data_IF_005493377840
#
_entry.id   IF_005493377840
#
_cell.length_a   1.000
_cell.length_b   1.000
_cell.length_c   1.000
_cell.angle_alpha   90.00
_cell.angle_beta   90.00
_cell.angle_gamma   90.00
#
_symmetry.space_group_name_H-M   'P 1'
#
loop_
_entity.id
_entity.type
_entity.pdbx_description
1 polymer ?
#
# COMPACT_ATOMS: atom_id res chain seq x y z
N UNK A 1 -0.79 13.58 -4.12
CA UNK A 1 -1.37 13.76 -5.31
C UNK A 1 -0.43 14.56 -6.51
N UNK A 2 -0.16 14.13 -7.22
CA UNK A 2 0.27 15.15 -8.36
C UNK A 2 -0.23 15.08 -9.62
N UNK A 3 0.11 16.17 -10.36
CA UNK A 3 -0.60 16.42 -11.27
C UNK A 3 0.33 17.00 -12.25
N UNK A 4 0.73 16.47 -13.41
CA UNK A 4 1.97 16.58 -14.19
C UNK A 4 1.40 17.10 -15.75
N UNK A 5 1.98 18.19 -16.23
CA UNK A 5 1.21 19.06 -17.05
C UNK A 5 2.85 19.01 -18.04
N UNK A 6 3.12 18.79 -19.51
CA UNK A 6 4.12 18.72 -20.34
C UNK A 6 5.57 19.00 -19.54
N UNK A 7 5.75 18.12 -18.83
CA UNK A 7 7.06 17.81 -18.10
C UNK A 7 7.04 18.68 -16.87
N UNK A 8 6.25 19.40 -16.41
CA UNK A 8 5.95 20.37 -14.91
C UNK A 8 5.21 19.21 -13.86
N UNK A 9 5.61 18.90 -13.13
CA UNK A 9 5.69 18.16 -11.86
C UNK A 9 5.23 18.69 -10.97
N UNK A 10 3.50 18.82 -10.42
CA UNK A 10 3.04 19.84 -9.29
C UNK A 10 2.32 19.01 -8.32
N UNK A 11 2.72 19.16 -7.11
CA UNK A 11 2.80 17.78 -5.80
C UNK A 11 1.53 19.59 -5.00
N UNK A 12 0.07 18.46 -5.12
CA UNK A 12 -1.03 19.53 -4.38
C UNK A 12 -0.39 19.76 -2.88
N UNK A 13 -0.63 20.86 -2.51
CA UNK A 13 -0.57 20.72 -1.34
C UNK A 13 -1.81 20.50 -0.40
N UNK A 14 -1.12 19.33 0.65
CA UNK A 14 -3.12 19.22 1.90
C UNK A 14 -3.90 20.37 1.75
N UNK A 15 -5.00 20.54 1.55
CA UNK A 15 -5.92 20.95 1.39
C UNK A 15 -7.63 20.48 1.33
N UNK A 16 -8.56 21.34 1.66
CA UNK A 16 -10.02 20.83 1.41
C UNK A 16 -10.41 20.82 0.20
N UNK A 17 -9.58 21.38 -0.83
CA UNK A 17 -10.00 21.35 -2.26
C UNK A 17 -8.94 19.93 -3.02
N UNK A 18 -7.83 19.06 -2.36
CA UNK A 18 -7.12 18.80 -2.81
C UNK A 18 -7.76 17.30 -2.12
N UNK A 19 -8.40 17.25 -0.80
CA UNK A 19 -9.61 16.29 -0.63
C UNK A 19 -10.51 16.02 -1.11
N UNK A 20 -11.39 16.96 -1.68
CA UNK A 20 -12.63 16.81 -2.75
C UNK A 20 -11.70 16.63 -4.22
N UNK A 21 -10.42 16.80 -4.37
CA UNK A 21 -10.16 16.49 -5.90
C UNK A 21 -9.61 15.13 -5.88
N UNK A 22 -9.29 14.69 -5.04
CA UNK A 22 -8.96 13.11 -4.23
C UNK A 22 -10.12 12.10 -4.78
N UNK A 23 -11.18 12.38 -3.88
CA UNK A 23 -12.31 11.78 -3.59
C UNK A 23 -12.82 11.58 -5.07
N UNK A 24 -13.44 12.76 -6.41
CA UNK A 24 -13.81 12.75 -7.59
C UNK A 24 -12.84 11.63 -8.22
N UNK A 25 -11.17 11.91 -8.27
CA UNK A 25 -10.44 11.32 -8.90
C UNK A 25 -10.60 9.45 -8.58
N UNK A 26 -10.89 9.24 -7.27
CA UNK A 26 -11.21 8.05 -7.07
C UNK A 26 -12.34 7.48 -7.26
N UNK A 27 -13.30 8.21 -8.30
CA UNK A 27 -14.58 7.65 -8.60
C UNK A 27 -14.42 8.45 -10.01
N UNK A 28 -13.81 7.79 -11.10
CA UNK A 28 -13.87 8.56 -12.23
C UNK A 28 -15.08 8.58 -12.91
N UNK A 29 -15.49 9.14 -13.82
CA UNK A 29 -16.48 9.20 -14.79
C UNK A 29 -17.82 8.64 -14.31
N UNK A 30 -18.02 8.86 -12.73
CA UNK A 30 -19.59 8.50 -11.95
C UNK A 30 -19.73 9.86 -11.33
N UNK A 31 -21.20 10.05 -10.85
CA UNK A 31 -21.85 10.83 -10.49
C UNK A 31 -21.04 10.76 -8.65
N UNK A 32 -20.81 11.46 -7.48
CA UNK A 32 -20.06 11.28 -6.33
C UNK A 32 -21.03 12.60 -5.43
N UNK A 33 -22.06 12.08 -4.83
CA UNK A 33 -22.62 12.19 -4.42
C UNK A 33 -22.18 13.55 -3.30
N UNK A 34 -23.13 15.51 -3.08
CA UNK A 34 -22.52 16.16 -2.92
C UNK A 34 -22.37 15.88 -0.86
N UNK A 35 -22.96 15.18 -0.42
CA UNK A 35 -23.11 14.65 1.34
C UNK A 35 -21.65 13.78 1.21
N UNK A 36 -21.41 12.86 0.24
CA UNK A 36 -19.98 11.99 0.44
C UNK A 36 -19.16 12.71 0.14
N UNK A 37 -19.03 13.75 -0.69
CA UNK A 37 -18.09 14.65 -0.86
C UNK A 37 -17.72 15.85 0.61
N UNK A 38 -18.67 16.42 0.91
CA UNK A 38 -18.72 17.35 2.16
C UNK A 38 -18.02 16.19 3.22
N UNK A 39 -18.35 14.78 3.59
CA UNK A 39 -17.77 13.81 4.63
C UNK A 39 -16.14 13.89 4.61
N UNK A 40 -15.63 13.43 3.21
CA UNK A 40 -14.62 13.61 2.58
C UNK A 40 -13.54 14.82 3.10
N UNK A 41 -14.22 15.97 2.75
CA UNK A 41 -13.33 17.37 2.88
C UNK A 41 -13.58 17.69 4.48
N UNK A 42 -14.93 17.81 5.10
CA UNK A 42 -14.74 18.11 6.63
C UNK A 42 -14.91 16.90 7.59
N UNK A 43 -15.08 15.68 7.40
CA UNK A 43 -15.32 14.89 8.65
C UNK A 43 -16.65 14.87 9.12
N UNK A 44 -16.88 15.10 10.15
CA UNK A 44 -17.39 15.15 11.25
C UNK A 44 -18.28 17.15 11.76
N UNK A 45 -17.09 17.63 11.08
CA UNK A 45 -17.03 18.46 11.57
C UNK A 45 -17.61 19.77 10.42
N UNK A 46 -18.68 19.29 9.93
CA UNK A 46 -19.27 20.38 8.94
C UNK A 46 -19.74 21.57 9.12
N UNK A 47 -19.56 22.35 8.36
CA UNK A 47 -19.65 23.84 8.07
C UNK A 47 -21.25 23.91 8.29
N UNK A 48 -21.96 25.01 9.19
CA UNK A 48 -23.52 25.03 8.89
C UNK A 48 -24.00 25.76 7.21
N UNK A 49 -23.00 26.35 6.11
CA UNK A 49 -23.01 26.31 4.65
C UNK A 49 -22.29 25.48 3.94
N UNK A 50 -22.53 24.27 4.38
CA UNK A 50 -21.54 22.80 3.96
C UNK A 50 -21.36 22.91 2.08
N UNK A 51 -22.66 23.14 1.86
CA UNK A 51 -22.86 23.27 0.09
C UNK A 51 -22.51 24.14 -0.10
N UNK A 52 -22.41 25.36 -0.05
CA UNK A 52 -21.51 27.03 -0.69
C UNK A 52 -20.60 26.43 -0.79
N UNK A 53 -19.75 25.95 1.09
CA UNK A 53 -17.96 25.88 1.32
C UNK A 53 -17.94 24.69 -0.05
N UNK A 54 -18.49 23.39 -0.48
CA UNK A 54 -18.13 22.58 -1.36
C UNK A 54 -18.31 23.18 -2.51
N UNK A 55 -19.07 23.70 -3.35
CA UNK A 55 -19.30 25.12 -4.36
C UNK A 55 -17.64 25.58 -4.59
N UNK A 56 -17.64 26.61 -3.32
CA UNK A 56 -16.40 27.11 -3.39
C UNK A 56 -14.79 26.19 -3.74
N UNK A 57 -14.47 25.05 -3.12
CA UNK A 57 -13.83 24.46 -3.34
C UNK A 57 -13.65 23.69 -4.61
N UNK A 58 -14.99 23.70 -5.22
CA UNK A 58 -14.98 23.30 -6.82
C UNK A 58 -14.63 24.01 -8.13
N UNK A 59 -14.70 25.91 -7.66
CA UNK A 59 -14.48 26.64 -7.83
C UNK A 59 -12.84 26.85 -7.86
N UNK A 60 -12.58 26.78 -6.80
CA UNK A 60 -10.54 26.62 -6.34
C UNK A 60 -9.68 25.66 -7.31
N UNK A 61 -10.45 24.50 -7.48
CA UNK A 61 -10.24 23.47 -8.16
C UNK A 61 -9.90 23.40 -10.17
N UNK A 62 -11.31 24.22 -10.60
CA UNK A 62 -11.37 25.12 -11.64
C UNK A 62 -10.72 26.05 -12.07
N UNK A 63 -10.11 26.78 -11.02
CA UNK A 63 -9.50 27.98 -11.26
C UNK A 63 -7.59 27.52 -11.16
N UNK A 64 -7.91 26.20 -10.75
CA UNK A 64 -6.20 25.82 -10.42
C UNK A 64 -5.86 24.58 -12.13
N UNK A 65 -6.90 24.53 -12.19
CA UNK A 65 -6.65 23.91 -13.63
C UNK A 65 -6.81 24.83 -14.79
N UNK A 66 -7.24 25.87 -14.96
CA UNK A 66 -6.86 26.73 -15.84
C UNK A 66 -5.79 27.69 -15.51
N UNK A 67 -5.34 27.44 -14.40
CA UNK A 67 -3.83 28.67 -14.20
C UNK A 67 -2.90 27.65 -14.80
N UNK A 68 -2.92 26.01 -14.53
CA UNK A 68 -1.96 24.74 -15.18
C UNK A 68 -2.57 24.97 -16.60
N UNK A 69 -3.31 25.57 -17.45
CA UNK A 69 -3.76 24.83 -18.91
C UNK A 69 -4.29 24.00 -19.51
N UNK A 70 -5.05 23.26 -17.77
CA UNK A 70 -5.66 22.10 -18.23
C UNK A 70 -7.10 22.26 -18.82
N UNK A 71 -7.13 21.95 -19.97
CA UNK A 71 -8.15 22.75 -20.69
C UNK A 71 -9.66 21.94 -20.62
N UNK A 72 -10.98 22.16 -20.77
CA UNK A 72 -11.93 21.50 -20.59
C UNK A 72 -12.63 21.71 -18.72
N UNK A 73 -14.10 21.44 -18.84
CA UNK A 73 -14.67 21.20 -17.65
C UNK A 73 -14.04 19.81 -17.35
N UNK A 74 -13.27 19.73 -16.53
CA UNK A 74 -13.02 18.64 -15.71
C UNK A 74 -14.02 17.83 -14.68
N UNK A 75 -14.76 18.81 -13.97
CA UNK A 75 -15.14 18.98 -12.91
C UNK A 75 -16.95 19.32 -13.33
N UNK A 76 -17.31 18.69 -13.48
CA UNK A 76 -18.97 18.87 -13.51
C UNK A 76 -19.61 18.94 -12.64
N UNK A 77 -20.65 20.28 -12.76
CA UNK A 77 -22.08 19.67 -11.61
C UNK A 77 -23.22 19.36 -11.97
N UNK A 78 -23.34 17.63 -11.53
CA UNK A 78 -24.78 17.13 -11.91
C UNK A 78 -25.87 17.44 -10.40
N UNK A 79 -26.94 16.82 -10.62
CA UNK A 79 -27.90 16.34 -10.54
C UNK A 79 -27.72 15.45 -9.14
N UNK A 80 -28.02 15.81 -7.86
CA UNK A 80 -26.81 15.66 -6.64
C UNK A 80 -25.43 15.54 -6.07
N UNK A 81 -24.14 16.23 -6.96
CA UNK A 81 -23.10 15.86 -7.02
C UNK A 81 -22.11 16.36 -8.13
N UNK A 82 -21.05 15.89 -7.79
CA UNK A 82 -20.71 16.22 -8.86
C UNK A 82 -19.74 14.94 -9.82
N UNK A 83 -18.91 15.04 -10.93
CA UNK A 83 -18.24 13.94 -11.45
C UNK A 83 -17.13 14.95 -12.21
N UNK A 84 -16.15 14.01 -12.44
CA UNK A 84 -14.58 14.68 -12.74
C UNK A 84 -14.87 13.68 -14.23
N UNK A 85 -14.74 13.79 -15.30
CA UNK A 85 -13.99 13.31 -16.55
C UNK A 85 -12.26 13.16 -16.70
N UNK A 86 -12.07 11.27 -16.70
CA UNK A 86 -10.85 11.20 -17.00
C UNK A 86 -10.67 9.68 -17.86
N UNK A 87 -9.63 9.55 -18.11
CA UNK A 87 -9.31 8.53 -19.24
C UNK A 87 -8.20 7.90 -18.65
N UNK A 88 -7.05 6.70 -19.40
CA UNK A 88 -5.95 6.15 -18.91
C UNK A 88 -5.20 7.30 -19.43
N UNK A 89 -5.14 8.03 -20.15
CA UNK A 89 -4.07 8.97 -20.46
C UNK A 89 -3.72 10.22 -19.44
N UNK A 90 -4.99 10.38 -18.94
CA UNK A 90 -5.08 11.40 -17.60
C UNK A 90 -5.09 11.04 -16.28
N UNK A 91 -5.60 9.76 -15.76
CA UNK A 91 -5.30 9.44 -15.40
C UNK A 91 -4.64 7.87 -14.57
N UNK A 92 -3.71 8.22 -14.00
CA UNK A 92 -2.52 6.22 -13.41
C UNK A 92 -3.78 5.49 -12.64
N UNK A 93 -4.70 5.81 -11.88
CA UNK A 93 -5.43 4.79 -11.55
C UNK A 93 -6.45 4.12 -12.97
N UNK A 94 -6.90 4.67 -13.78
CA UNK A 94 -7.65 4.16 -14.43
C UNK A 94 -6.40 3.08 -15.74
N UNK A 95 -5.49 3.87 -15.86
CA UNK A 95 -4.03 3.28 -16.53
C UNK A 95 -3.96 2.22 -16.35
N UNK A 96 -3.85 1.84 -14.60
CA UNK A 96 -3.39 0.95 -13.81
C UNK A 96 -4.24 -0.30 -14.29
N UNK A 97 -5.80 0.37 -13.97
CA UNK A 97 -6.69 -0.53 -13.89
C UNK A 97 -7.23 -1.23 -15.30
N UNK A 98 -6.83 -1.03 -16.34
CA UNK A 98 -6.92 -0.95 -17.37
C UNK A 98 -5.99 -1.94 -18.16
N UNK A 99 -4.27 -1.47 -17.74
CA UNK A 99 -3.39 -2.76 -17.59
C UNK A 99 -3.66 -3.79 -16.88
N UNK A 100 -3.82 -3.94 -15.95
CA UNK A 100 -4.57 -5.25 -14.75
C UNK A 100 -5.43 -5.85 -15.68
N UNK A 101 -6.57 -5.38 -16.44
CA UNK A 101 -7.39 -6.07 -17.19
C UNK A 101 -6.58 -7.05 -18.77
N UNK A 102 -5.59 -5.88 -19.30
CA UNK A 102 -5.36 -6.48 -20.27
C UNK A 102 -4.20 -7.70 -19.65
N UNK A 103 -3.81 -7.64 -18.72
CA UNK A 103 -3.16 -8.38 -18.27
C UNK A 103 -3.56 -10.16 -17.74
N UNK A 104 -4.89 -9.66 -17.73
CA UNK A 104 -5.73 -11.47 -17.37
C UNK A 104 -6.65 -11.66 -18.56
N UNK A 105 -5.96 -10.97 -19.68
CA UNK A 105 -6.91 -11.41 -20.75
C UNK A 105 -5.23 -11.98 -21.91
N UNK A 106 -4.46 -11.92 -21.11
CA UNK A 106 -2.99 -12.50 -21.70
C UNK A 106 -2.88 -13.96 -21.72
N UNK A 107 -2.86 -14.73 -22.79
CA UNK A 107 -2.55 -15.87 -22.96
C UNK A 107 -0.69 -16.35 -22.29
N UNK A 108 0.24 -15.61 -22.90
CA UNK A 108 1.97 -15.84 -22.77
C UNK A 108 2.06 -15.34 -21.28
N UNK A 109 2.54 -16.09 -20.34
CA UNK A 109 2.76 -15.90 -19.04
C UNK A 109 3.71 -14.39 -19.29
N UNK A 110 5.07 -14.49 -20.13
CA UNK A 110 5.90 -12.90 -20.43
C UNK A 110 5.40 -11.88 -20.45
N UNK A 111 4.12 -12.20 -21.27
CA UNK A 111 3.27 -11.08 -22.17
C UNK A 111 2.68 -10.67 -20.63
N UNK A 112 2.04 -11.52 -20.08
CA UNK A 112 1.50 -10.89 -18.60
C UNK A 112 2.14 -10.35 -17.86
N UNK A 113 3.27 -11.09 -17.68
CA UNK A 113 4.41 -10.48 -16.40
C UNK A 113 4.72 -8.80 -16.97
N UNK A 114 4.83 -8.77 -18.18
CA UNK A 114 5.37 -7.45 -19.05
C UNK A 114 4.33 -6.15 -18.71
N UNK A 115 3.08 -6.84 -19.04
CA UNK A 115 1.59 -5.84 -18.44
C UNK A 115 1.97 -5.55 -16.91
N UNK A 116 1.82 -6.61 -16.36
CA UNK A 116 2.05 -6.05 -14.71
C UNK A 116 2.91 -5.70 -13.77
N UNK A 117 4.20 -5.83 -14.70
CA UNK A 117 5.63 -4.87 -13.99
C UNK A 117 5.32 -3.07 -14.67
N UNK A 118 4.41 -2.91 -16.30
CA UNK A 118 4.24 -1.84 -16.46
C UNK A 118 3.07 -1.10 -15.28
N UNK A 119 1.93 -1.85 -15.50
CA UNK A 119 0.79 -1.39 -14.12
C UNK A 119 1.57 -0.97 -12.97
N UNK A 120 2.00 -1.40 -11.88
CA UNK A 120 3.11 -1.42 -10.86
C UNK A 120 4.15 -0.26 -10.81
N UNK A 121 4.90 -0.01 -12.26
CA UNK A 121 5.58 1.61 -12.37
C UNK A 121 5.00 2.82 -12.62
N UNK A 122 3.44 2.55 -12.32
CA UNK A 122 2.71 3.90 -12.21
C UNK A 122 2.69 4.39 -10.50
N UNK A 123 2.94 3.27 -9.90
CA UNK A 123 3.01 3.52 -8.71
C UNK A 123 4.21 4.65 -7.93
N UNK A 124 4.24 5.04 -7.72
CA UNK A 124 5.41 6.09 -7.44
C UNK A 124 5.86 6.69 -5.62
N UNK A 125 4.83 5.79 -5.31
CA UNK A 125 5.04 5.99 -3.68
C UNK A 125 3.89 5.86 -2.53
N UNK A 126 3.32 6.09 -1.69
CA UNK A 126 2.06 5.75 -0.55
C UNK A 126 0.75 6.46 -1.34
N UNK A 127 0.13 5.68 -1.27
CA UNK A 127 -1.22 6.33 -2.27
C UNK A 127 -1.80 6.97 -1.04
N UNK A 128 -2.25 8.30 -1.90
CA UNK A 128 -2.75 9.84 -0.98
C UNK A 128 -1.78 10.13 0.20
N UNK A 129 -0.61 10.24 0.46
CA UNK A 129 0.19 10.87 1.44
C UNK A 129 -0.21 12.20 1.82
N UNK A 130 -0.67 12.76 0.94
CA UNK A 130 -0.69 14.11 0.71
C UNK A 130 -2.02 14.75 1.37
N UNK A 131 -2.76 13.45 1.47
CA UNK A 131 -4.40 13.73 1.32
C UNK A 131 -4.83 13.03 2.85
N UNK A 132 -5.07 14.58 3.52
CA UNK A 132 -5.57 14.77 4.64
C UNK A 132 -7.20 14.24 5.07
N UNK A 133 -7.69 12.94 4.83
CA UNK A 133 -9.10 12.50 4.95
C UNK A 133 -9.38 11.11 5.26
N UNK A 134 -9.71 11.21 6.91
CA UNK A 134 -9.99 10.06 7.40
C UNK A 134 -10.95 8.90 6.82
N UNK A 135 -11.68 9.42 5.98
CA UNK A 135 -12.83 8.96 5.11
C UNK A 135 -12.30 7.74 3.80
N UNK A 136 -11.67 8.98 3.27
CA UNK A 136 -10.19 8.44 2.09
C UNK A 136 -9.32 7.14 2.82
N UNK A 137 -9.04 7.66 4.17
CA UNK A 137 -7.95 6.65 4.67
C UNK A 137 -8.55 5.63 4.65
N UNK A 138 -9.44 5.16 5.47
CA UNK A 138 -10.30 4.10 5.71
C UNK A 138 -10.87 3.60 4.89
N UNK A 139 -11.77 4.13 4.14
CA UNK A 139 -12.46 2.97 2.95
C UNK A 139 -12.41 2.74 1.20
N UNK A 140 -11.22 4.02 1.24
CA UNK A 140 -10.44 3.33 -0.58
C UNK A 140 -9.43 2.83 -0.24
N UNK A 141 -8.76 3.87 0.28
CA UNK A 141 -7.11 2.95 0.25
C UNK A 141 -6.78 1.69 0.66
N UNK A 142 -7.38 1.21 1.63
CA UNK A 142 -7.13 -0.43 1.99
C UNK A 142 -7.68 -1.03 0.77
N UNK A 143 -8.67 -0.70 -0.40
CA UNK A 143 -9.48 -1.78 -1.88
C UNK A 143 -8.45 -1.74 -2.51
N UNK A 144 -7.24 0.24 -2.24
CA UNK A 144 -6.72 0.15 -3.33
C UNK A 144 -5.08 -0.20 -3.09
N UNK A 145 -5.10 -0.23 -2.35
CA UNK A 145 -3.64 -0.96 -1.90
C UNK A 145 -3.83 -2.64 -2.14
N UNK A 146 -5.00 -3.43 -2.05
CA UNK A 146 -5.21 -4.67 -2.27
C UNK A 146 -5.62 -5.33 -3.55
N UNK A 147 -5.70 -4.08 -4.18
CA UNK A 147 -5.33 -3.96 -5.80
C UNK A 147 -4.40 -4.14 -6.05
N UNK A 148 -3.41 -3.30 -5.54
CA UNK A 148 -1.73 -3.49 -5.86
C UNK A 148 -0.59 -4.61 -5.87
N UNK A 149 -1.47 -5.09 -4.22
CA UNK A 149 -0.77 -6.50 -3.36
C UNK A 149 -1.21 -7.74 -4.52
N UNK A 150 -2.58 -7.58 -4.77
CA UNK A 150 -2.64 -8.97 -6.21
C UNK A 150 -2.07 -8.84 -6.87
N UNK A 151 -1.92 -7.26 -7.90
CA UNK A 151 -0.82 -7.65 -8.92
C UNK A 151 0.66 -7.57 -8.54
N UNK A 152 1.27 -7.52 -7.35
CA UNK A 152 2.49 -7.87 -6.78
C UNK A 152 2.68 -9.67 -6.62
N UNK A 153 1.59 -9.61 -6.12
CA UNK A 153 1.19 -11.33 -5.79
C UNK A 153 1.86 -12.26 -6.99
N UNK A 154 0.96 -11.66 -8.06
CA UNK A 154 0.78 -12.22 -9.51
C UNK A 154 1.79 -12.19 -10.40
N UNK A 155 2.62 -11.20 -10.24
CA UNK A 155 4.12 -10.75 -10.79
C UNK A 155 5.19 -11.90 -10.03
N UNK A 156 4.99 -12.27 -8.51
CA UNK A 156 5.77 -13.11 -8.27
C UNK A 156 5.66 -14.36 -8.45
N UNK A 157 4.21 -14.63 -8.54
CA UNK A 157 3.73 -16.17 -8.88
C UNK A 157 4.39 -16.30 -10.56
N UNK A 158 4.32 -15.29 -11.07
CA UNK A 158 4.76 -15.72 -12.80
C UNK A 158 6.66 -15.84 -13.05
N UNK A 159 7.26 -14.62 -12.30
CA UNK A 159 8.54 -15.13 -11.87
C UNK A 159 9.03 -16.31 -11.38
N UNK A 160 8.33 -17.18 -10.51
CA UNK A 160 8.14 -18.32 -10.03
C UNK A 160 8.12 -19.36 -11.16
N UNK A 161 6.70 -18.88 -11.62
CA UNK A 161 6.67 -19.71 -13.09
C UNK A 161 7.68 -20.22 -13.94
N UNK A 162 8.39 -19.22 -14.43
CA UNK A 162 8.97 -19.04 -15.25
C UNK A 162 10.54 -19.26 -15.00
N UNK A 163 10.53 -19.28 -14.05
CA UNK A 163 11.97 -20.27 -12.82
C UNK A 163 12.76 -19.21 -12.98
N UNK A 164 12.73 -17.81 -12.72
CA UNK A 164 13.03 -16.75 -12.23
C UNK A 164 13.25 -16.22 -10.71
N UNK A 165 13.63 -17.34 -9.97
CA UNK A 165 13.44 -17.82 -8.53
C UNK A 165 14.31 -16.77 -7.42
N UNK A 166 15.98 -16.40 -8.76
CA UNK A 166 16.94 -16.17 -7.64
C UNK A 166 16.78 -14.25 -8.16
N UNK A 167 16.08 -14.24 -9.16
CA UNK A 167 15.90 -13.06 -9.45
C UNK A 167 14.66 -11.91 -8.56
N UNK A 168 13.82 -12.61 -8.59
CA UNK A 168 12.94 -12.58 -7.58
C UNK A 168 13.23 -12.61 -6.34
N UNK A 169 14.07 -12.94 -5.78
CA UNK A 169 14.05 -13.09 -4.59
C UNK A 169 14.33 -11.28 -3.55
N UNK A 170 15.31 -10.08 -4.82
CA UNK A 170 15.98 -9.13 -4.36
C UNK A 170 14.41 -8.25 -3.72
N UNK A 171 13.46 -8.58 -4.64
CA UNK A 171 12.00 -7.16 -4.44
C UNK A 171 11.72 -7.90 -3.90
N UNK A 172 11.06 -9.72 -3.38
CA UNK A 172 10.46 -10.05 -2.42
C UNK A 172 10.44 -10.16 -0.94
N UNK A 173 11.73 -10.14 -0.85
CA UNK A 173 12.14 -10.21 0.35
C UNK A 173 11.57 -8.72 1.31
N UNK A 174 12.14 -7.46 0.53
CA UNK A 174 11.83 -6.60 1.23
C UNK A 174 10.11 -6.55 0.98
N UNK A 175 9.25 -7.19 0.34
CA UNK A 175 7.65 -6.67 0.21
C UNK A 175 7.57 -7.47 1.25
N UNK A 176 7.88 -9.00 1.64
CA UNK A 176 7.36 -9.82 2.45
C UNK A 176 7.24 -9.44 4.02
N UNK A 177 8.63 -8.86 4.25
CA UNK A 177 8.76 -8.15 5.57
C UNK A 177 7.96 -6.90 5.51
N UNK A 178 7.52 -5.96 4.53
CA UNK A 178 7.14 -4.88 4.54
C UNK A 178 5.30 -5.15 4.80
N UNK A 179 5.03 -6.24 4.72
CA UNK A 179 3.45 -6.78 4.57
C UNK A 179 3.42 -8.24 5.02
N UNK A 180 3.65 -8.33 6.46
CA UNK A 180 3.74 -9.40 7.62
C UNK A 180 2.57 -10.21 7.59
N UNK A 181 1.52 -9.50 7.62
CA UNK A 181 0.19 -9.99 7.33
C UNK A 181 0.05 -10.89 6.53
N UNK A 182 0.40 -10.80 5.33
CA UNK A 182 0.13 -11.23 4.32
C UNK A 182 1.05 -12.49 3.64
N UNK A 183 0.39 -13.42 4.01
CA UNK A 183 0.79 -15.06 3.69
C UNK A 183 1.69 -15.29 2.47
N UNK A 184 0.46 -15.11 1.34
CA UNK A 184 1.12 -15.27 -0.16
C UNK A 184 2.36 -14.82 -0.28
N UNK A 185 2.46 -13.79 0.01
CA UNK A 185 4.15 -12.84 -0.19
C UNK A 185 5.23 -14.24 0.39
N UNK A 186 5.41 -14.52 1.35
CA UNK A 186 5.82 -15.18 2.60
C UNK A 186 6.10 -16.95 1.78
N UNK A 187 4.82 -16.98 1.67
CA UNK A 187 4.61 -18.80 0.78
C UNK A 187 5.78 -18.66 -0.66
N UNK A 188 5.35 -17.11 -1.43
CA UNK A 188 6.36 -17.49 -2.33
C UNK A 188 8.31 -16.65 -2.33
N UNK A 189 8.38 -16.52 -1.04
CA UNK A 189 9.68 -16.13 -0.18
C UNK A 189 9.89 -17.88 -0.09
N UNK A 190 9.92 -18.26 0.62
CA UNK A 190 10.01 -19.74 1.10
C UNK A 190 10.15 -20.80 0.02
N UNK A 191 9.35 -20.65 -0.79
CA UNK A 191 9.24 -21.25 -2.55
C UNK A 191 10.49 -20.98 -3.28
N UNK A 192 10.40 -19.73 -2.98
CA UNK A 192 12.02 -18.94 -3.81
C UNK A 192 13.02 -19.29 -3.00
N UNK A 193 13.17 -19.01 -2.06
CA UNK A 193 14.47 -20.00 -1.12
C UNK A 193 14.75 -21.02 -1.77
N UNK A 194 14.03 -22.45 -1.35
CA UNK A 194 13.52 -23.80 -1.37
C UNK A 194 14.16 -23.73 -2.82
N UNK A 195 13.72 -23.55 -3.94
CA UNK A 195 13.99 -23.44 -4.88
C UNK A 195 14.97 -23.24 -5.67
N UNK A 196 16.07 -22.12 -5.49
CA UNK A 196 17.06 -22.00 -5.15
C UNK A 196 18.46 -22.75 -4.42
N UNK A 197 17.93 -23.62 -3.53
CA UNK A 197 19.03 -24.58 -2.70
C UNK A 197 19.18 -24.11 -1.33
N UNK A 198 18.47 -22.99 -1.48
CA UNK A 198 18.37 -22.23 0.45
C UNK A 198 17.86 -23.05 1.03
N UNK A 199 17.66 -23.52 1.64
CA UNK A 199 16.70 -24.61 2.54
C UNK A 199 16.44 -24.18 3.98
N UNK A 200 17.89 -23.94 5.01
CA UNK A 200 17.82 -23.31 5.67
C UNK A 200 17.24 -22.10 5.98
N UNK A 201 17.39 -20.95 5.12
CA UNK A 201 16.65 -20.15 4.90
C UNK A 201 15.32 -19.76 4.68
N UNK A 202 14.71 -20.85 4.19
CA UNK A 202 13.44 -21.27 3.48
C UNK A 202 12.71 -21.31 5.19
N UNK A 203 13.52 -22.35 5.62
CA UNK A 203 13.10 -22.74 6.80
C UNK A 203 12.77 -21.87 8.09
N UNK A 204 14.03 -20.75 8.15
CA UNK A 204 14.22 -19.83 8.71
C UNK A 204 13.12 -18.21 8.66
N UNK A 205 13.00 -18.52 7.49
CA UNK A 205 11.60 -17.21 6.79
C UNK A 205 10.73 -17.77 7.07
N UNK A 206 10.02 -19.14 6.87
CA UNK A 206 8.69 -19.47 7.85
C UNK A 206 8.74 -19.44 9.03
N UNK A 207 9.84 -19.70 9.87
CA UNK A 207 9.60 -19.34 11.46
C UNK A 207 9.54 -18.00 11.89
N UNK A 208 10.14 -17.13 10.81
CA UNK A 208 9.65 -15.79 11.34
C UNK A 208 8.10 -15.31 10.99
N UNK A 209 7.53 -15.79 9.75
CA UNK A 209 6.60 -15.25 9.01
C UNK A 209 5.15 -16.48 10.38
N UNK A 210 5.54 -17.19 10.93
CA UNK A 210 5.09 -17.73 12.21
C UNK A 210 4.83 -17.53 13.73
N UNK A 211 6.10 -16.94 14.22
CA UNK A 211 6.21 -16.75 15.40
C UNK A 211 5.35 -14.91 15.14
N UNK A 212 5.70 -14.37 13.94
CA UNK A 212 4.50 -13.23 13.73
C UNK A 212 2.91 -13.44 13.71
N UNK A 213 2.41 -14.33 12.98
CA UNK A 213 1.34 -14.75 13.36
C UNK A 213 0.40 -14.66 14.23
N UNK A 214 1.68 -15.99 14.93
CA UNK A 214 1.05 -16.11 16.41
C UNK A 214 0.87 -15.29 17.68
N UNK A 215 2.25 -14.59 17.67
CA UNK A 215 2.48 -13.17 18.63
C UNK A 215 1.50 -12.20 18.29
N UNK A 216 1.76 -11.46 16.98
CA UNK A 216 0.85 -10.47 16.95
C UNK A 216 -0.74 -10.35 16.63
N UNK A 217 -1.11 -11.94 15.84
CA UNK A 217 -2.36 -12.30 15.62
C UNK A 217 -2.94 -13.24 16.45
N UNK A 218 -2.49 -13.91 16.79
CA UNK A 218 -2.61 -14.79 17.64
C UNK A 218 -3.14 -16.17 16.96
N UNK A 219 -2.72 -16.37 15.33
CA UNK A 219 -2.96 -17.19 14.74
C UNK A 219 -2.30 -18.30 14.06
N UNK A 220 -2.26 -19.31 13.90
CA UNK A 220 -1.36 -20.36 13.24
C UNK A 220 -1.26 -20.14 11.61
N UNK A 221 0.18 -20.59 10.98
CA UNK A 221 0.20 -19.96 9.36
C UNK A 221 -1.06 -20.73 8.60
N UNK A 222 -1.78 -20.06 7.87
CA UNK A 222 -2.64 -20.29 6.95
C UNK A 222 -2.39 -22.03 6.34
N UNK A 223 -3.23 -22.88 5.52
CA UNK A 223 -2.45 -24.44 5.34
C UNK A 223 -1.27 -24.18 4.09
N UNK A 224 -1.17 -23.21 3.22
CA UNK A 224 -0.90 -22.87 1.85
C UNK A 224 0.76 -23.13 2.73
N UNK A 225 1.41 -22.21 3.46
CA UNK A 225 2.26 -21.98 4.42
C UNK A 225 3.02 -23.64 4.93
N UNK A 226 1.91 -23.63 5.76
CA UNK A 226 2.18 -25.30 6.65
C UNK A 226 2.26 -26.44 5.52
N UNK A 227 1.80 -26.07 4.06
CA UNK A 227 2.17 -27.42 3.14
C UNK A 227 3.30 -27.06 2.59
N UNK A 228 4.00 -25.67 2.72
CA UNK A 228 5.15 -25.55 2.32
C UNK A 228 6.41 -25.53 2.95
N UNK A 229 6.09 -25.68 4.27
CA UNK A 229 7.02 -26.04 5.37
C UNK A 229 7.47 -27.52 5.60
N UNK A 230 6.53 -28.27 5.24
CA UNK A 230 6.67 -29.78 5.09
C UNK A 230 7.12 -30.21 4.24
N UNK A 231 6.93 -29.62 2.67
CA UNK A 231 7.65 -29.98 1.64
C UNK A 231 8.88 -29.67 1.53
N UNK A 232 9.15 -28.24 2.02
CA UNK A 232 10.60 -28.20 2.60
C UNK A 232 11.40 -29.01 3.44
N UNK A 233 10.85 -29.45 4.49
CA UNK A 233 11.13 -30.55 5.15
C UNK A 233 11.54 -31.75 5.00
N UNK A 234 10.77 -32.06 4.06
CA UNK A 234 11.15 -33.14 3.31
C UNK A 234 12.03 -33.44 1.64
N UNK A 235 12.40 -32.05 1.50
CA UNK A 235 13.21 -31.59 0.36
C UNK A 235 12.18 -32.11 -1.13
N UNK A 236 11.12 -31.68 -0.65
CA UNK A 236 10.27 -31.97 -2.24
C UNK A 236 11.02 -31.19 -3.42
N UNK A 237 10.84 -31.60 -4.47
CA UNK A 237 10.80 -30.75 -5.37
C UNK A 237 9.92 -30.02 -6.09
N UNK A 238 9.41 -28.63 -5.75
CA UNK A 238 8.19 -27.94 -5.96
C UNK A 238 8.58 -27.44 -7.56
N UNK A 239 9.49 -27.96 -8.43
CA UNK A 239 9.71 -26.66 -9.56
C UNK A 239 8.76 -27.91 -10.21
N UNK A 240 8.42 -28.86 -10.00
CA UNK A 240 7.56 -29.48 -10.55
C UNK A 240 6.13 -29.86 -10.69
N UNK A 241 5.31 -28.66 -9.79
CA UNK A 241 3.96 -28.49 -9.17
C UNK A 241 3.64 -27.85 -10.67
N UNK A 242 1.94 -28.13 -11.03
CA UNK A 242 1.38 -27.21 -11.90
C UNK A 242 1.52 -25.62 -11.20
N UNK A 243 1.45 -24.88 -11.58
CA UNK A 243 1.17 -23.19 -11.39
C UNK A 243 0.14 -23.29 -10.67
N UNK A 244 -0.21 -23.56 -9.34
CA UNK A 244 -1.77 -23.32 -8.81
C UNK A 244 -2.08 -22.05 -9.16
N UNK A 245 -3.22 -22.08 -10.09
CA UNK A 245 -3.89 -20.92 -10.45
C UNK A 245 -5.12 -20.76 -9.00
N UNK A 246 -4.57 -19.94 -8.46
CA UNK A 246 -5.33 -19.48 -7.75
C UNK A 246 -6.76 -18.31 -8.28
N UNK A 247 -7.06 -19.24 -8.60
CA UNK A 247 -8.36 -17.92 -9.20
C UNK A 247 -8.36 -17.10 -8.08
N UNK A 248 -8.68 -16.29 -8.25
CA UNK A 248 -9.53 -15.09 -7.75
C UNK A 248 -10.61 -15.70 -7.81
N UNK A 249 -11.79 -15.29 -6.63
CA UNK A 249 -13.03 -15.77 -6.82
C UNK A 249 -13.66 -14.54 -7.19
N UNK A 250 -14.17 -14.35 -8.44
CA UNK A 250 -14.89 -13.59 -9.39
C UNK A 250 -15.78 -13.43 -8.60
N UNK A 251 -16.27 -12.25 -8.17
CA UNK A 251 -17.05 -11.40 -7.50
C UNK A 251 -18.71 -11.89 -8.01
N UNK A 252 -19.03 -12.85 -7.66
CA UNK A 252 -20.52 -13.22 -8.35
C UNK A 252 -21.38 -12.04 -8.18
N UNK A 253 -21.93 -11.48 -8.86
CA UNK A 253 -23.00 -10.51 -9.05
C UNK A 253 -23.70 -11.10 -7.97
N UNK A 254 -24.91 -10.51 -7.39
CA UNK A 254 -25.99 -10.50 -6.33
C UNK A 254 -26.95 -11.84 -6.69
N UNK A 255 -27.48 -12.40 -5.26
CA UNK A 255 -28.90 -12.07 -5.22
C UNK A 255 -29.15 -12.34 -3.62
N UNK A 256 -29.66 -12.03 -3.04
CA UNK A 256 -30.62 -11.33 -2.13
C UNK A 256 -30.97 -12.87 -1.30
N UNK A 257 -30.28 -13.14 0.42
CA UNK A 257 -30.96 -13.57 1.57
C UNK A 257 -31.16 -12.60 2.34
N UNK A 258 -32.41 -12.10 3.06
CA UNK A 258 -32.57 -11.56 4.62
C UNK A 258 -32.66 -12.71 5.51
N UNK A 259 -31.69 -11.87 6.76
CA UNK A 259 -32.44 -12.47 7.68
C UNK A 259 -31.28 -13.18 8.30
N UNK A 260 -30.98 -12.68 9.53
CA UNK A 260 -29.70 -13.38 11.01
C UNK A 260 -29.16 -12.39 11.44
N UNK A 261 -29.98 -11.40 12.65
CA UNK A 261 -29.73 -11.31 13.80
C UNK A 261 -28.72 -12.24 14.61
N UNK A 262 -27.40 -11.91 15.09
CA UNK A 262 -26.58 -12.01 16.18
C UNK A 262 -25.93 -11.41 16.54
N UNK A 263 -26.12 -11.06 17.95
CA UNK A 263 -25.50 -10.35 18.69
C UNK A 263 -24.06 -10.73 18.94
N UNK A 264 -23.29 -10.02 18.85
CA UNK A 264 -21.85 -9.67 19.35
C UNK A 264 -21.48 -9.12 20.28
N UNK A 265 -21.37 -9.21 21.23
CA UNK A 265 -20.79 -8.62 22.59
C UNK A 265 -19.83 -7.90 22.63
N UNK A 266 -19.90 -6.34 22.75
CA UNK A 266 -18.62 -5.56 23.24
C UNK A 266 -17.78 -6.04 23.98
N UNK A 267 -16.44 -6.73 23.74
CA UNK A 267 -15.14 -6.45 24.20
C UNK A 267 -14.81 -5.60 24.35
N UNK A 268 -14.46 -4.69 25.09
CA UNK A 268 -13.72 -3.05 25.87
C UNK A 268 -12.48 -3.89 25.42
N UNK A 269 -11.38 -2.66 24.79
CA UNK A 269 -9.99 -2.09 24.42
C UNK A 269 -9.17 -2.26 25.62
N UNK A 270 -8.30 -3.36 25.92
CA UNK A 270 -7.22 -3.57 27.18
C UNK A 270 -6.44 -2.59 26.84
N UNK A 271 -6.45 -1.53 27.51
CA UNK A 271 -4.79 -0.75 27.71
C UNK A 271 -3.78 -1.63 28.38
N UNK A 272 -3.07 -1.78 27.40
CA UNK A 272 -1.23 -2.59 27.92
C UNK A 272 -0.08 -1.90 27.33
N UNK A 273 -0.33 -0.96 28.48
CA UNK A 273 1.16 -0.09 28.17
C UNK A 273 2.42 -1.15 27.95
N UNK A 274 2.90 -0.83 26.20
CA UNK A 274 4.26 -1.56 26.58
C UNK A 274 5.12 -1.12 27.62
N UNK A 275 5.67 -1.55 28.29
CA UNK A 275 6.89 -1.46 29.39
C UNK A 275 8.33 -1.56 29.03
N UNK A 276 8.36 -0.36 28.24
CA UNK A 276 9.76 0.32 27.81
C UNK A 276 10.90 0.35 28.57
N UNK A 277 11.84 -0.53 28.55
CA UNK A 277 12.89 -0.67 29.25
C UNK A 277 13.75 0.77 29.76
N UNK A 278 13.88 1.27 30.91
CA UNK A 278 14.51 2.05 31.28
C UNK A 278 15.16 2.85 30.54
N UNK A 279 16.19 2.65 29.72
CA UNK A 279 17.45 2.71 28.54
C UNK A 279 16.30 3.56 27.48
N UNK A 280 15.62 3.05 27.33
CA UNK A 280 15.29 3.11 26.02
C UNK A 280 13.72 4.45 26.54
N UNK A 281 13.13 4.66 27.26
CA UNK A 281 12.57 5.81 27.83
C UNK A 281 13.20 6.86 27.70
N UNK A 282 14.52 6.85 28.47
CA UNK A 282 15.32 7.88 28.87
C UNK A 282 16.15 8.63 27.27
N UNK A 283 16.57 7.53 26.02
CA UNK A 283 16.32 8.24 25.13
C UNK A 283 15.72 8.82 24.10
N UNK A 284 14.38 8.12 24.63
CA UNK A 284 13.43 8.53 23.39
C UNK A 284 12.70 10.50 24.27
N UNK A 285 12.92 10.33 25.65
CA UNK A 285 13.20 11.90 26.43
C UNK A 285 13.75 12.79 25.72
N UNK A 286 15.40 12.20 25.34
CA UNK A 286 15.87 12.83 24.78
C UNK A 286 15.98 13.21 23.48
N UNK A 287 15.26 12.80 22.90
CA UNK A 287 15.09 12.71 21.50
C UNK A 287 13.92 14.18 21.28
N UNK A 288 12.63 14.02 22.17
CA UNK A 288 11.86 15.02 22.07
C UNK A 288 12.39 16.14 22.79
N UNK A 289 12.92 16.13 23.60
CA UNK A 289 14.35 17.18 23.92
C UNK A 289 14.82 18.11 23.03
N UNK A 290 15.12 17.42 22.10
CA UNK A 290 16.36 18.19 21.00
C UNK A 290 15.21 18.26 19.45
N UNK A 291 14.05 18.40 19.93
CA UNK A 291 13.23 18.15 18.54
C UNK A 291 13.21 17.25 17.61
N UNK A 292 13.79 16.06 17.73
CA UNK A 292 14.00 14.96 16.96
C UNK A 292 12.52 14.08 16.85
N UNK A 293 12.04 13.92 18.04
CA UNK A 293 10.60 13.71 18.21
C UNK A 293 9.15 14.12 18.32
N UNK A 294 8.03 13.84 18.25
CA UNK A 294 7.16 14.72 19.17
C UNK A 294 6.29 13.40 19.36
N UNK A 295 5.86 14.12 20.69
CA UNK A 295 4.77 12.98 21.19
C UNK A 295 3.56 13.52 21.49
N UNK A 296 2.72 12.81 20.75
CA UNK A 296 1.11 13.33 20.70
C UNK A 296 0.73 12.98 22.07
N UNK A 297 -0.67 13.37 22.11
CA UNK A 297 -1.24 13.15 24.10
C UNK A 297 -1.37 11.86 24.44
N UNK A 298 -1.13 11.04 23.36
CA UNK A 298 -1.56 9.31 23.30
C UNK A 298 -0.51 8.73 23.99
N UNK A 299 0.43 9.55 24.16
CA UNK A 299 1.82 9.18 24.31
C UNK A 299 2.65 8.04 23.17
N UNK A 300 2.33 8.49 21.95
CA UNK A 300 3.10 8.34 20.48
C UNK A 300 4.07 9.55 20.15
N UNK A 301 5.25 8.45 19.73
CA UNK A 301 6.47 9.22 19.16
C UNK A 301 6.14 9.24 17.69
N UNK A 302 6.66 10.46 17.37
CA UNK A 302 6.32 10.85 15.77
C UNK A 302 7.79 11.36 15.25
N UNK A 303 8.97 10.63 14.40
CA UNK A 303 9.66 11.30 14.03
C UNK A 303 9.70 12.36 12.58
N UNK A 304 9.91 13.70 13.14
CA UNK A 304 9.79 14.59 12.25
C UNK A 304 10.26 14.11 10.43
N UNK A 305 9.46 14.80 9.73
CA UNK A 305 10.14 13.68 8.11
C UNK A 305 11.18 14.43 7.39
N UNK A 306 11.58 15.81 8.10
CA UNK A 306 12.67 16.17 7.30
C UNK A 306 14.05 15.36 8.46
N UNK A 307 13.55 14.79 9.37
CA UNK A 307 14.87 14.20 9.76
C UNK A 307 15.09 12.54 9.55
N UNK A 308 14.03 11.71 9.23
CA UNK A 308 13.86 10.87 7.65
C UNK A 308 14.90 10.47 6.57
N UNK A 309 15.06 11.78 6.37
CA UNK A 309 16.01 12.15 5.34
C UNK A 309 17.33 11.93 5.38
N UNK A 310 17.78 12.75 7.14
CA UNK A 310 19.28 13.06 7.69
C UNK A 310 19.70 11.47 8.19
N UNK A 311 18.71 10.90 8.78
CA UNK A 311 19.05 9.26 9.34
C UNK A 311 18.94 8.31 8.35
N UNK A 312 18.90 8.42 7.00
CA UNK A 312 18.91 7.60 5.90
C UNK A 312 20.32 7.76 5.12
N UNK A 313 20.41 9.07 5.31
CA UNK A 313 22.31 9.90 4.62
C UNK A 313 23.33 9.53 5.66
N UNK A 314 23.20 9.39 6.75
CA UNK A 314 24.19 9.09 8.07
C UNK A 314 24.20 7.64 8.00
N UNK A 315 23.25 7.19 8.21
CA UNK A 315 23.45 5.56 7.68
C UNK A 315 24.20 4.61 6.33
N UNK A 316 24.51 5.82 5.39
CA UNK A 316 24.92 4.94 4.12
C UNK A 316 26.09 5.53 4.34
N UNK A 317 26.50 6.68 4.75
CA UNK A 317 28.06 7.46 5.35
C UNK A 317 28.58 6.36 6.30
N UNK A 318 28.05 6.12 7.35
CA UNK A 318 28.80 4.96 8.29
C UNK A 318 28.92 3.81 7.50
N UNK A 319 28.65 3.52 6.52
CA UNK A 319 29.06 2.24 6.09
C UNK A 319 29.88 2.07 4.79
N UNK A 320 30.51 3.51 4.24
CA UNK A 320 31.10 3.59 3.23
C UNK A 320 32.63 4.05 4.24
N UNK A 321 32.91 4.44 5.40
CA UNK A 321 33.61 4.69 6.48
C UNK A 321 34.08 3.34 7.00
N UNK A 322 33.55 2.51 7.38
CA UNK A 322 34.08 1.41 7.31
C UNK A 322 35.34 0.35 6.29
N UNK A 323 35.85 0.76 5.61
CA UNK A 323 36.79 -0.01 4.73
C UNK A 323 37.75 -0.39 5.69
N UNK A 324 38.43 -1.81 5.07
CA UNK A 324 39.58 -2.59 5.88
C UNK A 324 40.65 -1.61 5.97
N UNK A 325 40.89 -1.67 7.23
CA UNK A 325 42.35 -1.95 7.57
C UNK A 325 43.43 -2.78 7.31
N UNK A 326 44.13 -2.66 6.44
CA UNK A 326 45.57 -3.28 5.87
C UNK A 326 46.72 -3.22 7.14
N UNK A 327 47.22 -4.53 7.60
CA UNK A 327 48.17 -4.77 8.27
C UNK A 327 49.53 -3.88 7.22
N UNK A 328 50.14 -2.94 7.92
CA UNK A 328 51.50 -2.61 7.78
C UNK A 328 52.12 -4.25 8.11
N UNK A 329 53.41 -5.10 6.80
CA UNK A 329 54.33 -5.14 7.41
C UNK A 329 55.10 -4.90 7.82
N UNK A 330 55.96 -5.20 8.42
CA UNK A 330 57.70 -4.91 8.63
C UNK A 330 57.82 -6.27 9.57
#
# INVERSE_FOLDING_TARGET
>A
MRIADDGNVIALQPSKPANLLAALLLHPNSTVSAEFLQRVVWGEERPVSARSALHTCVQRLRQLFAKYGIAGTLIEAVPGGYRIGADAGSLDLIAFRDLLRAADGAADPERELRILRTALALWQGPLLANIHSDILQREVVPRLTEERLRAMERVFDLELALGRCRQVLSELWPVARSHPAHEPFWAQLVEALHRTGRRAEALCEYRVVKEYLRTELGVDPGPALQRLELAVLRGEDLSAGPPGRYRPHSAASGRDHSGGRSDIARAGPATGRPLLSRGAAQVLETLVGAGLLEEDPDGHYRMHDSLRILARGAMELRTEASGPDMPSST
#
